data_IF_514318153471
#
_entry.id   IF_514318153471
#
_cell.length_a   1.000
_cell.length_b   1.000
_cell.length_c   1.000
_cell.angle_alpha   90.00
_cell.angle_beta   90.00
_cell.angle_gamma   90.00
#
_symmetry.space_group_name_H-M   'P 1'
#
loop_
_entity.id
_entity.type
_entity.pdbx_description
1 polymer ?
#
# COMPACT_ATOMS: atom_id res chain seq x y z
N UNK A 1 -11.87 -12.26 9.66
CA UNK A 1 -11.94 -11.48 8.35
C UNK A 1 -10.77 -10.57 8.24
N UNK A 2 -9.88 -10.63 7.31
CA UNK A 2 -8.70 -9.89 7.49
C UNK A 2 -8.75 -8.11 7.02
N UNK A 3 -8.02 -7.76 7.41
CA UNK A 3 -8.27 -6.13 7.27
C UNK A 3 -7.71 -5.93 5.85
N UNK A 4 -7.63 -4.89 5.40
CA UNK A 4 -7.20 -4.07 4.30
C UNK A 4 -6.71 -2.55 4.16
N UNK A 5 -5.40 -2.39 4.08
CA UNK A 5 -5.43 -0.88 3.79
C UNK A 5 -4.70 -0.43 2.74
N UNK A 6 -5.07 0.31 1.87
CA UNK A 6 -4.72 0.58 0.65
C UNK A 6 -4.06 1.80 0.72
N UNK A 7 -2.37 1.37 -0.14
CA UNK A 7 -1.34 2.41 0.30
C UNK A 7 -1.05 3.21 -1.18
N UNK A 8 -0.85 4.20 -1.14
CA UNK A 8 -0.99 5.17 -2.44
C UNK A 8 0.27 5.94 -2.02
N UNK A 9 1.52 4.99 -2.70
CA UNK A 9 2.68 5.81 -2.65
C UNK A 9 3.16 7.37 -3.29
N UNK A 10 3.75 7.98 -3.16
CA UNK A 10 4.09 9.38 -3.94
C UNK A 10 5.17 8.99 -4.37
N UNK A 11 5.66 8.65 -5.94
CA UNK A 11 6.85 8.34 -6.26
C UNK A 11 7.59 9.78 -6.18
N UNK A 12 7.33 10.99 -6.21
CA UNK A 12 8.41 11.67 -5.72
C UNK A 12 8.49 12.40 -4.99
N UNK A 13 8.00 11.52 -3.41
CA UNK A 13 8.09 12.01 -2.33
C UNK A 13 8.74 10.48 -1.79
N UNK A 14 8.10 9.45 -2.10
CA UNK A 14 8.57 8.35 -1.03
C UNK A 14 9.64 7.98 -2.11
N UNK A 15 10.95 7.98 -1.01
CA UNK A 15 12.31 7.72 -2.62
C UNK A 15 12.40 6.18 -2.01
N UNK A 16 12.31 5.40 -3.60
CA UNK A 16 12.78 3.95 -3.43
C UNK A 16 11.46 3.38 -2.76
N UNK A 17 10.19 3.86 -2.63
CA UNK A 17 9.28 3.41 -1.91
C UNK A 17 9.50 3.29 -0.30
N UNK A 18 10.04 3.55 -0.13
CA UNK A 18 10.66 3.12 1.62
C UNK A 18 9.96 3.54 2.28
N UNK A 19 8.95 4.41 3.00
CA UNK A 19 7.81 4.60 3.35
C UNK A 19 7.14 3.93 3.42
N UNK A 20 6.37 3.52 2.20
CA UNK A 20 5.31 2.32 1.73
C UNK A 20 5.77 1.27 2.31
N UNK A 21 7.21 0.34 2.13
CA UNK A 21 7.54 -0.94 2.52
C UNK A 21 7.36 -0.29 3.83
N UNK A 22 7.89 -0.08 4.61
CA UNK A 22 7.76 0.13 6.04
C UNK A 22 6.58 0.46 6.88
N UNK A 23 5.73 0.86 5.74
CA UNK A 23 4.33 0.77 6.51
C UNK A 23 3.91 -0.46 6.22
N UNK A 24 3.85 -0.79 4.93
CA UNK A 24 3.16 -1.90 4.71
C UNK A 24 3.93 -3.02 5.66
N UNK A 25 5.17 -3.22 6.12
CA UNK A 25 5.46 -3.88 7.17
C UNK A 25 5.12 -4.14 8.56
N UNK A 26 4.67 -2.62 9.35
CA UNK A 26 4.33 -2.82 10.06
C UNK A 26 2.40 -3.13 10.21
N UNK A 27 1.95 -2.67 9.10
CA UNK A 27 0.49 -3.84 8.84
C UNK A 27 0.94 -4.88 8.58
N UNK A 28 1.66 -5.41 8.17
CA UNK A 28 1.96 -7.12 7.79
C UNK A 28 1.89 -7.47 9.08
N UNK A 29 2.67 -7.18 10.22
CA UNK A 29 3.01 -7.74 11.65
C UNK A 29 1.91 -7.51 12.13
N UNK A 30 1.27 -6.40 12.41
CA UNK A 30 -0.25 -6.00 12.81
C UNK A 30 -1.23 -7.32 12.37
N UNK A 31 -1.54 -7.80 11.38
CA UNK A 31 -2.77 -8.86 10.88
C UNK A 31 -3.28 -7.87 9.93
N UNK A 32 -2.40 -7.30 9.32
CA UNK A 32 -3.83 -6.02 8.31
C UNK A 32 -2.77 -6.36 6.79
N UNK A 33 -3.41 -6.98 5.68
CA UNK A 33 -2.84 -6.60 4.33
C UNK A 33 -2.74 -5.18 3.72
N UNK A 34 -1.61 -4.93 3.54
CA UNK A 34 -1.37 -3.93 2.96
C UNK A 34 -1.90 -4.18 1.24
N UNK A 35 -2.63 -3.31 0.17
CA UNK A 35 -3.01 -3.56 -0.68
C UNK A 35 -2.25 -2.16 -1.58
N UNK A 36 -2.07 -2.53 -2.33
CA UNK A 36 -1.55 -1.25 -3.79
C UNK A 36 -2.39 -1.39 -5.22
N UNK A 37 -1.97 -0.55 -5.80
CA UNK A 37 -2.15 -0.42 -7.42
C UNK A 37 -1.43 -1.28 -8.25
N UNK A 38 -1.87 -2.17 -8.69
CA UNK A 38 -1.05 -3.31 -9.42
C UNK A 38 -0.23 -2.76 -11.07
N UNK A 39 -0.20 -1.38 -11.40
CA UNK A 39 0.14 -1.35 -12.60
C UNK A 39 1.83 -0.51 -11.96
N UNK A 40 2.36 -0.82 -10.59
CA UNK A 40 3.60 -0.28 -10.40
C UNK A 40 4.45 -1.09 -10.48
N UNK A 41 5.38 -0.52 -11.33
CA UNK A 41 6.51 -1.72 -11.37
C UNK A 41 7.12 -1.29 -10.83
N UNK A 42 7.10 -2.49 -9.72
CA UNK A 42 8.09 -2.71 -8.24
C UNK A 42 8.31 -3.63 -7.82
N UNK A 43 9.15 -4.60 -7.36
CA UNK A 43 9.37 -5.82 -6.36
C UNK A 43 8.83 -5.42 -5.08
N UNK A 44 7.61 -6.30 -5.04
CA UNK A 44 7.42 -6.42 -3.41
C UNK A 44 7.08 -7.31 -2.86
N UNK A 45 7.48 -7.34 -1.76
CA UNK A 45 7.05 -8.31 -0.77
C UNK A 45 5.65 -9.22 -1.06
N UNK A 46 5.58 -10.38 -0.53
CA UNK A 46 4.37 -11.37 -1.56
C UNK A 46 3.32 -10.82 -0.46
N UNK A 47 3.48 -10.18 0.69
CA UNK A 47 2.04 -9.92 1.69
C UNK A 47 1.25 -9.13 0.93
N UNK A 48 1.80 -8.22 -0.05
CA UNK A 48 1.32 -7.39 -0.82
C UNK A 48 -0.31 -7.86 -1.39
N UNK A 49 -1.33 -7.16 -1.77
CA UNK A 49 -2.35 -7.30 -2.67
C UNK A 49 -2.26 -6.28 -3.66
N UNK A 50 -2.20 -6.56 -4.96
CA UNK A 50 -1.89 -5.84 -5.83
C UNK A 50 -3.61 -6.26 -6.63
N UNK A 51 -4.19 -4.60 -6.50
CA UNK A 51 -5.31 -4.22 -7.79
C UNK A 51 -5.15 -3.37 -8.39
N UNK A 52 -6.35 -3.38 -9.36
CA UNK A 52 -6.51 -1.88 -9.71
C UNK A 52 -7.11 -1.02 -8.64
N UNK A 53 -6.69 0.45 -8.95
CA UNK A 53 -7.02 1.38 -7.66
C UNK A 53 -8.36 1.46 -7.16
N UNK A 54 -9.22 1.05 -8.45
CA UNK A 54 -10.77 1.26 -7.96
C UNK A 54 -11.29 0.04 -7.27
N UNK A 55 -10.57 -1.11 -7.24
CA UNK A 55 -11.20 -2.59 -6.75
C UNK A 55 -9.74 -2.34 -5.46
N UNK A 56 -8.93 -1.69 -5.34
CA UNK A 56 -8.43 -1.53 -3.45
C UNK A 56 -9.08 -0.82 -3.07
N UNK A 57 -9.45 0.38 -3.55
CA UNK A 57 -10.51 1.11 -2.34
C UNK A 57 -11.33 0.39 -2.29
N UNK A 58 -12.04 -0.27 -2.74
CA UNK A 58 -13.30 -0.77 -2.10
C UNK A 58 -13.17 -2.13 -1.59
N UNK A 59 -12.49 -2.76 -1.87
CA UNK A 59 -12.08 -3.47 -0.33
C UNK A 59 -10.88 -3.19 0.95
N UNK A 60 -10.69 -1.77 0.58
CA UNK A 60 -9.60 -1.24 2.18
C UNK A 60 -10.74 -0.57 2.87
N UNK A 61 -10.45 -0.56 3.85
CA UNK A 61 -11.11 -0.05 5.08
C UNK A 61 -10.44 1.30 5.12
N UNK A 62 -9.46 1.73 4.57
CA UNK A 62 -8.61 2.73 4.56
C UNK A 62 -7.90 2.72 3.50
N UNK A 63 -7.69 4.36 2.97
CA UNK A 63 -6.26 4.74 2.08
C UNK A 63 -5.55 5.59 2.97
N UNK A 64 -4.11 5.15 2.64
CA UNK A 64 -3.09 6.01 3.16
C UNK A 64 -2.06 6.18 2.31
N UNK A 65 -2.03 8.11 2.10
CA UNK A 65 -1.27 8.20 1.04
C UNK A 65 0.10 8.80 1.38
N UNK A 66 0.87 8.64 1.02
CA UNK A 66 2.44 8.21 1.38
C UNK A 66 3.23 9.07 0.95
N UNK A 67 3.79 9.90 1.99
CA UNK A 67 4.83 11.29 1.06
C UNK A 67 4.18 12.41 0.37
N UNK A 68 2.93 12.52 0.62
CA UNK A 68 2.54 13.18 -0.32
C UNK A 68 2.13 14.17 1.05
N UNK A 69 2.18 15.37 1.11
CA UNK A 69 2.00 16.50 2.24
C UNK A 69 1.67 17.86 0.96
N UNK A 70 1.07 17.84 1.35
CA UNK A 70 0.64 19.52 0.61
C UNK A 70 1.41 20.57 0.68
#
# INVERSE_FOLDING_TARGET
>A
MMRRIFLFPNPYRDRNFELTLETASLLHRSGVQPVIQEDLDLELPDYFLRTPVREGVRVSEMVICLGGDG
#
